data_IF_611365130807
#
_entry.id   IF_611365130807
#
_cell.length_a   1.000
_cell.length_b   1.000
_cell.length_c   1.000
_cell.angle_alpha   90.00
_cell.angle_beta   90.00
_cell.angle_gamma   90.00
#
_symmetry.space_group_name_H-M   'P 1'
#
loop_
_entity.id
_entity.type
_entity.pdbx_description
1 polymer ?
#
# COMPACT_ATOMS: atom_id res chain seq x y z
N UNK A 1 -52.50 -8.53 -44.80
CA UNK A 1 -52.41 -9.77 -43.92
C UNK A 1 -50.80 -9.77 -43.47
N UNK A 2 -50.17 -9.03 -42.33
CA UNK A 2 -48.82 -8.82 -42.08
C UNK A 2 -47.53 -9.76 -42.19
N UNK A 3 -46.75 -9.55 -43.27
CA UNK A 3 -45.51 -10.20 -43.00
C UNK A 3 -44.69 -9.50 -41.76
N UNK A 4 -44.31 -11.00 -40.98
CA UNK A 4 -43.58 -10.85 -39.57
C UNK A 4 -41.85 -10.81 -40.48
N UNK A 5 -41.67 -9.80 -39.79
CA UNK A 5 -40.29 -9.18 -39.90
C UNK A 5 -39.64 -10.52 -38.85
N UNK A 6 -38.25 -10.88 -39.49
CA UNK A 6 -36.90 -11.86 -37.72
C UNK A 6 -36.52 -11.03 -36.97
N UNK A 7 -37.16 -11.69 -35.82
CA UNK A 7 -36.67 -11.23 -34.64
C UNK A 7 -35.05 -11.03 -34.53
N UNK A 8 -34.39 -9.52 -34.50
CA UNK A 8 -33.42 -9.46 -34.21
C UNK A 8 -33.04 -9.79 -32.78
N UNK A 9 -31.90 -10.82 -32.70
CA UNK A 9 -31.33 -11.21 -31.45
C UNK A 9 -30.47 -10.17 -30.81
N UNK A 10 -30.93 -9.88 -29.25
CA UNK A 10 -30.57 -8.91 -28.72
C UNK A 10 -28.95 -8.70 -28.17
N UNK A 11 -28.00 -8.33 -29.18
CA UNK A 11 -26.60 -8.21 -28.83
C UNK A 11 -26.54 -7.36 -27.49
N UNK A 12 -26.80 -8.23 -26.46
CA UNK A 12 -26.23 -7.13 -24.71
C UNK A 12 -26.28 -8.59 -23.66
N UNK A 13 -25.81 -9.76 -24.31
CA UNK A 13 -24.84 -10.40 -23.62
C UNK A 13 -23.15 -10.04 -24.05
N UNK A 14 -23.18 -8.99 -23.64
CA UNK A 14 -21.23 -8.70 -23.29
C UNK A 14 -20.94 -9.51 -22.12
N UNK A 15 -20.41 -10.60 -22.39
CA UNK A 15 -20.07 -11.48 -21.39
C UNK A 15 -19.31 -10.48 -20.52
N UNK A 16 -19.41 -10.29 -18.97
CA UNK A 16 -18.76 -9.44 -18.49
C UNK A 16 -17.32 -10.27 -18.03
N UNK A 17 -16.71 -9.87 -18.80
CA UNK A 17 -15.29 -10.25 -18.69
C UNK A 17 -14.74 -10.53 -16.88
N UNK A 18 -14.22 -11.64 -16.17
CA UNK A 18 -13.93 -12.23 -15.32
C UNK A 18 -12.77 -10.68 -14.76
N UNK A 19 -12.71 -9.80 -13.54
CA UNK A 19 -12.09 -8.77 -13.42
C UNK A 19 -10.50 -10.24 -13.62
N UNK A 20 -9.37 -9.39 -14.46
CA UNK A 20 -8.06 -9.41 -14.38
C UNK A 20 -7.30 -10.46 -13.02
N UNK A 21 -7.92 -9.41 -12.13
CA UNK A 21 -6.85 -9.72 -10.93
C UNK A 21 -7.50 -11.64 -10.16
N UNK A 22 -8.38 -11.99 -11.24
CA UNK A 22 -8.98 -13.36 -10.85
C UNK A 22 -8.42 -14.03 -11.58
N UNK A 23 -7.25 -13.67 -12.35
CA UNK A 23 -6.33 -14.67 -13.31
C UNK A 23 -5.74 -15.32 -12.72
N UNK A 24 -4.66 -16.28 -12.83
CA UNK A 24 -3.58 -17.13 -12.37
C UNK A 24 -2.62 -16.67 -12.52
N UNK A 25 -3.01 -15.85 -13.80
CA UNK A 25 -1.34 -14.99 -14.07
C UNK A 25 -0.75 -13.81 -13.19
N UNK A 26 -1.79 -13.26 -12.55
CA UNK A 26 -1.94 -12.17 -11.73
C UNK A 26 -1.41 -12.86 -9.93
N UNK A 27 -2.17 -13.41 -9.75
CA UNK A 27 -1.77 -14.43 -8.47
C UNK A 27 -0.51 -14.96 -8.46
N UNK A 28 -0.05 -15.38 -9.68
CA UNK A 28 1.20 -16.13 -9.99
C UNK A 28 2.37 -14.71 -9.76
N UNK A 29 2.12 -13.56 -10.46
CA UNK A 29 3.06 -12.50 -10.08
C UNK A 29 3.16 -12.03 -8.40
N UNK A 30 2.29 -11.90 -7.96
CA UNK A 30 2.32 -11.42 -6.73
C UNK A 30 2.81 -12.70 -5.81
N UNK A 31 2.73 -14.12 -6.09
CA UNK A 31 3.68 -14.82 -5.28
C UNK A 31 5.11 -14.97 -5.78
N UNK A 32 5.61 -14.38 -7.06
CA UNK A 32 6.85 -14.49 -7.15
C UNK A 32 7.77 -13.08 -7.02
N UNK A 33 6.56 -11.91 -6.76
CA UNK A 33 6.75 -11.08 -6.10
C UNK A 33 7.53 -11.22 -4.14
N UNK A 34 6.58 -12.13 -3.92
CA UNK A 34 6.54 -12.42 -2.33
C UNK A 34 7.84 -13.24 -2.06
N UNK A 35 8.17 -13.91 -3.09
CA UNK A 35 9.42 -14.83 -3.25
C UNK A 35 10.68 -13.48 -3.57
N UNK A 36 10.64 -12.73 -3.97
CA UNK A 36 11.72 -11.53 -4.32
C UNK A 36 11.67 -10.62 -3.12
N UNK A 37 10.64 -10.49 -2.02
CA UNK A 37 10.80 -10.20 -0.19
C UNK A 37 11.69 -10.92 -0.04
N UNK A 38 11.27 -11.99 -0.08
CA UNK A 38 11.97 -12.92 0.92
C UNK A 38 13.46 -12.91 0.51
N UNK A 39 14.05 -12.96 -0.81
CA UNK A 39 15.09 -12.93 -1.10
C UNK A 39 16.04 -11.50 -0.56
N UNK A 40 15.51 -10.45 -0.52
CA UNK A 40 15.77 -8.71 -0.26
C UNK A 40 16.13 -9.26 1.61
N UNK A 41 14.69 -9.36 2.00
CA UNK A 41 15.18 -9.82 3.88
C UNK A 41 16.35 -10.80 4.08
N UNK A 42 16.03 -12.10 3.03
CA UNK A 42 17.70 -11.93 3.29
C UNK A 42 19.03 -11.93 3.27
N UNK A 43 18.70 -11.21 2.25
CA UNK A 43 20.71 -10.67 1.66
C UNK A 43 20.64 -9.19 2.75
N UNK A 44 19.55 -8.52 3.13
CA UNK A 44 19.53 -7.68 4.57
C UNK A 44 20.23 -8.24 5.37
N UNK A 45 19.78 -9.50 6.03
CA UNK A 45 19.90 -9.73 7.16
C UNK A 45 21.74 -10.43 7.00
N UNK A 46 22.29 -10.72 5.72
CA UNK A 46 23.43 -11.43 5.30
C UNK A 46 24.33 -10.11 5.62
N UNK A 47 23.96 -8.76 4.75
CA UNK A 47 24.53 -7.71 5.12
C UNK A 47 25.05 -6.62 6.32
N UNK A 48 23.78 -7.50 7.51
CA UNK A 48 23.57 -6.75 8.85
C UNK A 48 25.20 -7.63 9.65
N UNK A 49 25.31 -9.07 9.18
CA UNK A 49 26.52 -9.61 9.81
C UNK A 49 27.36 -9.28 9.55
N UNK A 50 27.97 -8.49 8.56
CA UNK A 50 29.08 -8.78 7.54
C UNK A 50 29.92 -7.02 7.69
N UNK A 51 28.84 -6.46 8.28
CA UNK A 51 29.38 -4.34 9.01
C UNK A 51 28.94 -4.67 10.47
N UNK A 52 29.93 -3.45 11.01
CA UNK A 52 29.49 -2.89 11.79
C UNK A 52 29.25 -1.49 11.68
N UNK A 53 29.46 -0.94 10.50
CA UNK A 53 28.89 0.80 10.21
C UNK A 53 27.20 1.05 10.52
N UNK A 54 27.25 1.51 11.25
CA UNK A 54 25.84 1.98 11.86
C UNK A 54 24.82 2.32 10.95
N UNK A 55 25.45 3.46 9.96
CA UNK A 55 24.42 3.63 8.92
C UNK A 55 24.12 2.54 7.65
N UNK A 56 24.96 2.00 7.74
CA UNK A 56 24.59 0.66 6.77
C UNK A 56 24.02 -0.32 7.94
N UNK A 57 23.90 -0.47 8.75
CA UNK A 57 23.07 -1.30 9.18
C UNK A 57 21.64 -1.01 9.65
N UNK A 58 21.47 0.78 10.07
CA UNK A 58 20.14 0.90 9.87
C UNK A 58 19.29 1.31 8.51
N UNK A 59 20.47 1.64 7.62
CA UNK A 59 19.81 0.89 6.20
C UNK A 59 18.96 -0.17 6.00
N UNK A 60 20.02 -1.46 6.10
CA UNK A 60 19.54 -2.65 5.64
C UNK A 60 18.45 -3.48 6.69
N UNK A 61 18.35 -2.68 7.86
CA UNK A 61 17.08 -2.70 8.53
C UNK A 61 15.78 -2.03 8.40
N UNK A 62 15.88 -0.96 7.66
CA UNK A 62 14.64 -0.23 6.85
C UNK A 62 14.31 -0.55 5.73
N UNK A 63 15.25 -1.63 5.00
CA UNK A 63 15.01 -2.28 3.65
C UNK A 63 14.24 -3.50 4.05
N UNK A 64 14.78 -4.34 5.05
CA UNK A 64 14.34 -5.63 5.71
C UNK A 64 12.86 -5.17 6.34
N UNK A 65 12.61 -4.34 7.12
CA UNK A 65 11.38 -4.15 7.80
C UNK A 65 10.75 -3.78 6.42
N UNK A 66 10.56 -2.94 5.56
CA UNK A 66 9.25 -3.06 4.20
C UNK A 66 9.11 -3.93 3.41
N UNK A 67 10.24 -4.79 3.03
CA UNK A 67 10.23 -6.21 2.49
C UNK A 67 9.06 -6.79 3.55
N UNK A 68 8.94 -6.85 4.75
CA UNK A 68 8.28 -7.93 5.86
C UNK A 68 6.79 -7.25 5.55
N UNK A 69 6.76 -5.83 5.56
CA UNK A 69 5.66 -4.94 5.35
C UNK A 69 5.02 -5.47 3.96
N UNK A 70 5.92 -5.32 2.93
CA UNK A 70 5.70 -5.65 1.17
C UNK A 70 4.75 -6.56 1.11
N UNK A 71 5.36 -7.76 2.05
CA UNK A 71 5.10 -9.53 1.97
C UNK A 71 3.70 -9.64 2.84
N UNK A 72 3.78 -9.13 3.44
CA UNK A 72 2.46 -9.18 4.04
C UNK A 72 0.84 -8.12 3.31
N UNK A 73 1.30 -7.18 3.07
CA UNK A 73 0.65 -6.72 1.74
C UNK A 73 -0.14 -7.67 1.23
N UNK A 74 1.02 -8.12 0.28
CA UNK A 74 0.79 -8.83 -0.80
C UNK A 74 -0.12 -10.64 -0.32
N UNK A 75 0.52 -10.57 0.78
CA UNK A 75 -0.44 -12.08 1.15
C UNK A 75 -1.81 -11.69 1.48
N UNK A 76 -2.25 -10.49 2.37
CA UNK A 76 -3.68 -9.99 2.41
C UNK A 76 -4.46 -10.03 1.33
N UNK A 77 -3.72 -9.45 0.13
CA UNK A 77 -4.34 -9.18 -1.51
C UNK A 77 -4.43 -10.94 -2.02
N UNK A 78 -3.41 -11.85 -1.71
CA UNK A 78 -3.63 -13.03 -2.13
C UNK A 78 -4.66 -13.76 -1.75
N UNK A 79 -4.45 -13.29 0.11
CA UNK A 79 -6.10 -13.90 0.67
C UNK A 79 -7.43 -13.42 0.47
N UNK A 80 -7.15 -11.82 -0.29
CA UNK A 80 -8.57 -11.42 -0.09
C UNK A 80 -9.31 -11.87 -1.53
N UNK A 81 -8.89 -12.21 -2.76
CA UNK A 81 -8.96 -13.22 -3.89
C UNK A 81 -9.08 -14.44 -3.50
N UNK A 82 -8.43 -15.22 -2.74
CA UNK A 82 -8.88 -16.86 -2.72
C UNK A 82 -9.39 -17.38 -1.51
N UNK A 83 -9.69 -16.37 -0.44
CA UNK A 83 -10.53 -17.04 0.76
C UNK A 83 -11.62 -15.78 0.98
N UNK A 84 -11.21 -15.18 1.26
CA UNK A 84 -12.40 -14.15 2.01
C UNK A 84 -12.18 -12.50 1.66
N UNK A 85 -13.21 -11.87 0.62
CA UNK A 85 -12.88 -10.83 -0.08
C UNK A 85 -12.49 -9.76 1.49
N UNK A 86 -12.09 -8.30 1.04
CA UNK A 86 -12.25 -7.16 1.91
C UNK A 86 -13.34 -6.51 2.17
N UNK A 87 -13.85 -7.07 3.47
CA UNK A 87 -14.71 -6.43 4.34
C UNK A 87 -14.63 -5.44 5.08
N UNK A 88 -15.13 -4.00 4.54
CA UNK A 88 -15.06 -2.96 5.95
C UNK A 88 -16.56 -2.90 6.32
N UNK A 89 -16.57 -3.11 7.85
CA UNK A 89 -17.91 -2.64 8.25
C UNK A 89 -18.03 -1.18 8.64
N UNK A 90 -19.18 -1.17 9.15
CA UNK A 90 -19.99 0.50 9.41
C UNK A 90 -18.70 0.48 10.90
N UNK A 91 -18.73 -0.03 11.95
CA UNK A 91 -17.83 -0.42 12.98
C UNK A 91 -16.03 0.02 12.77
N UNK A 92 -15.80 -0.76 11.96
CA UNK A 92 -14.36 -0.42 11.38
C UNK A 92 -14.16 1.05 10.98
N UNK A 93 -15.17 1.35 10.25
CA UNK A 93 -15.03 2.91 9.60
C UNK A 93 -15.19 4.30 10.67
N UNK A 94 -16.07 3.53 11.75
CA UNK A 94 -16.40 4.54 13.02
C UNK A 94 -15.04 4.61 13.94
N UNK A 95 -14.52 3.56 13.92
CA UNK A 95 -13.16 3.04 14.67
C UNK A 95 -11.91 4.18 13.79
N UNK A 96 -12.13 3.87 12.79
CA UNK A 96 -11.02 5.12 12.22
C UNK A 96 -11.07 6.57 12.28
N UNK A 97 -12.54 6.88 12.92
CA UNK A 97 -12.49 8.32 12.71
C UNK A 97 -11.79 8.91 13.56
N UNK A 98 -12.02 9.26 14.97
CA UNK A 98 -10.83 9.37 16.11
C UNK A 98 -9.46 9.50 15.99
N UNK A 99 -9.23 8.56 16.05
CA UNK A 99 -7.33 7.98 15.53
C UNK A 99 -7.01 9.08 14.09
N UNK A 100 -7.49 8.79 13.38
CA UNK A 100 -7.14 8.89 11.87
C UNK A 100 -6.62 10.50 11.57
N UNK A 101 -7.63 11.53 12.12
CA UNK A 101 -7.49 12.74 12.10
C UNK A 101 -6.45 13.88 12.80
N UNK A 102 -6.10 13.13 14.05
CA UNK A 102 -4.92 13.43 15.05
C UNK A 102 -3.72 12.37 14.41
N UNK A 103 -4.06 11.55 14.07
CA UNK A 103 -2.51 11.08 13.31
C UNK A 103 -1.86 12.27 12.04
N UNK A 104 -2.91 12.41 11.20
CA UNK A 104 -3.07 13.14 9.59
C UNK A 104 -2.20 14.58 10.36
N UNK A 105 -2.88 15.08 11.56
CA UNK A 105 -2.07 16.47 11.98
C UNK A 105 -0.86 16.48 12.65
N UNK A 106 -0.40 14.90 13.16
CA UNK A 106 0.51 14.67 13.50
C UNK A 106 1.60 14.40 12.43
N UNK A 107 1.31 13.94 11.35
CA UNK A 107 2.20 13.53 10.34
C UNK A 107 2.69 15.03 9.73
N UNK A 108 1.48 16.04 9.56
CA UNK A 108 1.93 16.75 9.03
C UNK A 108 2.60 18.18 9.55
N UNK A 109 2.62 17.97 11.36
CA UNK A 109 3.76 18.57 11.91
C UNK A 109 5.18 18.30 12.16
N UNK A 110 4.55 16.28 11.94
CA UNK A 110 6.51 15.77 11.74
C UNK A 110 7.19 16.10 10.51
N UNK A 111 6.24 16.14 9.70
CA UNK A 111 6.98 16.94 8.10
C UNK A 111 7.43 17.96 8.33
N UNK A 112 6.92 19.10 8.34
CA UNK A 112 7.25 20.20 8.58
C UNK A 112 8.49 20.70 9.25
N UNK A 113 8.54 19.64 10.65
CA UNK A 113 10.20 19.27 11.33
C UNK A 113 11.19 18.66 10.95
N UNK A 114 11.02 17.85 10.17
CA UNK A 114 11.66 17.53 8.91
C UNK A 114 12.16 18.54 8.14
N UNK A 115 11.13 18.93 7.36
CA UNK A 115 11.59 19.66 6.11
C UNK A 115 13.04 21.01 6.95
N UNK A 116 12.08 21.65 8.05
CA UNK A 116 13.04 22.82 8.68
C UNK A 116 14.35 22.05 9.34
N UNK A 117 14.50 21.08 9.99
CA UNK A 117 15.39 20.19 9.69
C UNK A 117 16.65 20.05 8.86
N UNK A 118 16.50 19.69 7.49
CA UNK A 118 16.96 19.50 6.18
C UNK A 118 17.18 21.02 5.86
N UNK A 119 16.80 21.79 6.33
CA UNK A 119 17.17 23.43 5.59
C UNK A 119 18.61 23.80 6.59
N UNK A 120 18.17 23.49 8.23
CA UNK A 120 18.98 23.90 8.96
C UNK A 120 20.80 22.97 8.66
N UNK A 121 20.73 21.46 7.76
CA UNK A 121 21.50 20.53 7.53
C UNK A 121 22.48 20.99 6.13
N UNK A 122 23.67 21.01 6.69
CA UNK A 122 24.75 21.04 5.50
C UNK A 122 25.07 19.39 5.24
N UNK A 123 25.42 18.97 6.28
CA UNK A 123 26.00 17.33 5.95
C UNK A 123 25.75 16.37 5.48
N UNK A 124 26.14 15.64 4.38
CA UNK A 124 25.53 14.98 3.52
C UNK A 124 25.14 13.91 4.20
N UNK A 125 25.31 13.51 5.05
CA UNK A 125 25.30 12.19 6.04
C UNK A 125 23.65 12.27 6.47
N UNK A 126 23.50 13.15 7.16
CA UNK A 126 22.04 14.36 7.77
C UNK A 126 21.14 14.16 6.71
N UNK A 127 21.67 15.09 6.04
CA UNK A 127 21.12 15.56 4.80
C UNK A 127 19.85 14.23 3.86
N UNK A 128 20.87 12.98 3.94
CA UNK A 128 20.32 11.88 3.41
C UNK A 128 19.70 11.03 3.89
N UNK A 129 20.04 11.23 5.07
CA UNK A 129 18.76 10.15 6.10
C UNK A 129 17.26 11.14 6.39
N UNK A 130 17.73 12.61 6.31
CA UNK A 130 16.42 13.40 6.40
C UNK A 130 15.25 13.33 5.60
N UNK A 131 16.43 13.10 4.20
CA UNK A 131 15.43 12.50 3.14
C UNK A 131 14.27 11.30 3.09
N UNK A 132 14.75 10.45 4.04
CA UNK A 132 14.39 9.36 3.81
C UNK A 132 13.18 9.27 5.00
N UNK A 133 13.42 10.12 5.96
CA UNK A 133 12.33 9.97 6.72
C UNK A 133 11.26 11.30 6.56
N UNK A 134 11.73 12.03 5.65
CA UNK A 134 10.50 13.13 4.81
C UNK A 134 9.79 12.23 3.53
N UNK A 135 10.28 11.36 2.85
CA UNK A 135 9.79 10.48 2.12
C UNK A 135 8.63 9.69 2.42
N UNK A 136 8.87 9.00 3.95
CA UNK A 136 7.95 7.68 4.33
C UNK A 136 7.06 8.78 5.20
N UNK A 137 7.07 10.15 5.58
CA UNK A 137 5.84 11.05 6.33
C UNK A 137 4.90 11.28 5.27
N UNK A 138 5.65 11.58 4.09
CA UNK A 138 4.80 12.00 2.81
C UNK A 138 4.20 10.67 2.63
N UNK A 139 4.46 9.48 2.62
CA UNK A 139 3.68 8.37 2.19
C UNK A 139 3.03 7.91 3.40
N UNK A 140 2.88 8.20 4.84
CA UNK A 140 2.24 7.75 5.53
C UNK A 140 0.86 9.04 5.85
N UNK A 141 1.05 10.21 5.41
CA UNK A 141 0.19 11.29 5.02
C UNK A 141 -0.79 10.83 4.23
N UNK A 142 -0.33 10.11 2.61
CA UNK A 142 -0.99 10.20 1.41
C UNK A 142 -1.89 8.67 2.07
N UNK A 143 -1.49 7.97 2.62
CA UNK A 143 -2.19 6.70 3.32
C UNK A 143 -3.75 6.98 3.86
N UNK A 144 -3.36 7.50 4.93
CA UNK A 144 -3.85 7.87 5.60
C UNK A 144 -4.86 9.14 4.68
N UNK A 145 -4.60 9.87 4.29
CA UNK A 145 -5.89 10.74 3.63
C UNK A 145 -6.66 9.80 2.48
N UNK A 146 -6.10 9.20 1.84
CA UNK A 146 -6.76 7.93 1.03
C UNK A 146 -7.44 7.23 1.73
N UNK A 147 -7.02 6.79 3.12
CA UNK A 147 -7.92 6.21 4.02
C UNK A 147 -9.56 6.93 4.96
N UNK A 148 -9.14 8.08 4.63
CA UNK A 148 -10.01 9.10 5.31
C UNK A 148 -11.03 9.12 3.94
N UNK A 149 -10.72 9.38 2.70
CA UNK A 149 -11.34 9.37 1.29
C UNK A 149 -12.43 8.30 1.18
N UNK A 150 -11.99 7.00 1.56
CA UNK A 150 -12.59 5.89 1.77
C UNK A 150 -13.40 5.78 2.57
N UNK A 151 -13.19 6.32 3.43
CA UNK A 151 -14.60 6.30 4.63
C UNK A 151 -15.58 7.41 4.61
N UNK A 152 -15.43 8.63 3.54
CA UNK A 152 -16.68 9.70 3.46
C UNK A 152 -17.29 8.97 2.09
N UNK A 153 -16.23 8.25 0.80
CA UNK A 153 -17.16 7.65 0.22
C UNK A 153 -18.03 6.61 0.24
N UNK A 154 -17.78 5.81 1.20
CA UNK A 154 -18.81 4.63 1.74
C UNK A 154 -19.90 5.45 2.57
N UNK A 155 -20.00 6.47 3.31
CA UNK A 155 -20.76 7.05 4.18
C UNK A 155 -22.10 7.64 2.73
N UNK A 156 -21.50 8.12 2.12
CA UNK A 156 -22.48 8.54 0.69
C UNK A 156 -23.10 7.52 0.33
N UNK A 157 -22.78 6.20 0.00
CA UNK A 157 -22.74 5.16 -0.98
C UNK A 157 -24.26 4.10 0.54
N UNK A 158 -24.22 4.35 1.39
CA UNK A 158 -25.49 4.42 2.24
C UNK A 158 -26.21 4.95 3.24
#
# INVERSE_FOLDING_TARGET
MAERAPAKKNKSEKSRRKPAELSKEFLATIKEWQRLEDETIRFSEELLKKTSNRLIKMTMEMIKSDSQKHKAMQQMLIDSITKEPFVLSPDDLNALGSGLNKHITAEAKSLQLAEEALENSELFVTRYVLSYLIADEHKHHNLLSRLEDLKRATVFVT
#
